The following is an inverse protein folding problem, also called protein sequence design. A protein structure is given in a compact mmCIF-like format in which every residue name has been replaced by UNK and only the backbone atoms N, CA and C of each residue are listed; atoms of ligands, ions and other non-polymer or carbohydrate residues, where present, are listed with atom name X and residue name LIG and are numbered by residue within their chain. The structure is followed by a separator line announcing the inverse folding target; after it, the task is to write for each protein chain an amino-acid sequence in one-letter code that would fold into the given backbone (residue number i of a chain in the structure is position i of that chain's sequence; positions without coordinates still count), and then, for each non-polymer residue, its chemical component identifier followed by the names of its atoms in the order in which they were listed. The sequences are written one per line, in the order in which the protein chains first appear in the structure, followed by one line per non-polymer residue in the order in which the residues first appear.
data_IF_472079600067
#
_entry.id   IF_472079600067
#
_cell.length_a   1.000
_cell.length_b   1.000
_cell.length_c   1.000
_cell.angle_alpha   90.00
_cell.angle_beta   90.00
_cell.angle_gamma   90.00
#
_symmetry.space_group_name_H-M   'P 1'
#
loop_
_entity.id
_entity.type
_entity.pdbx_description
1 polymer ?
#
# COMPACT_ATOMS: atom_id res chain seq x y z
N UNK A 1 -0.61 3.93 -11.34
CA UNK A 1 -1.45 4.22 -10.14
C UNK A 1 -2.57 5.48 -10.03
N UNK A 2 -3.25 5.33 -9.88
CA UNK A 2 -4.81 6.31 -9.95
C UNK A 2 -4.51 6.92 -8.08
N UNK A 3 -4.33 8.31 -7.78
CA UNK A 3 -4.67 8.35 -6.06
C UNK A 3 -5.85 7.85 -5.59
N UNK A 4 -6.68 7.88 -6.29
CA UNK A 4 -8.43 7.31 -5.64
C UNK A 4 -8.11 5.49 -5.44
N UNK A 5 -7.39 5.02 -6.08
CA UNK A 5 -7.63 3.41 -5.72
C UNK A 5 -5.80 2.90 -4.94
N UNK A 6 -5.26 4.57 -4.71
CA UNK A 6 -3.95 4.29 -3.75
C UNK A 6 -5.30 4.10 -2.15
N UNK A 7 -5.57 5.32 -2.23
CA UNK A 7 -6.39 5.44 -0.81
C UNK A 7 -7.18 4.33 -0.68
N UNK A 8 -8.35 3.70 -1.78
CA UNK A 8 -8.99 2.25 -1.42
C UNK A 8 -7.88 0.98 -0.66
N UNK A 9 -6.86 1.08 -1.58
CA UNK A 9 -5.58 -0.07 -1.16
C UNK A 9 -5.52 -0.18 0.37
N UNK A 10 -5.04 1.43 0.64
CA UNK A 10 -4.78 1.96 1.96
C UNK A 10 -5.36 1.46 3.03
N UNK A 11 -6.99 1.78 2.84
CA UNK A 11 -7.62 1.56 3.97
C UNK A 11 -7.83 0.23 3.78
N UNK A 12 -8.29 -0.95 2.45
CA UNK A 12 -8.04 -2.23 2.92
C UNK A 12 -7.01 -3.00 3.21
N UNK A 13 -5.93 -2.34 3.34
CA UNK A 13 -5.15 -3.00 4.21
C UNK A 13 -5.19 -2.50 5.47
N UNK A 14 -5.55 -1.92 5.67
CA UNK A 14 -5.53 -1.12 7.27
C UNK A 14 -6.84 -2.54 7.62
N UNK A 15 -7.76 -2.37 7.06
CA UNK A 15 -8.75 -3.55 7.81
C UNK A 15 -8.09 -4.96 7.58
N UNK A 16 -7.20 -5.27 7.22
CA UNK A 16 -7.28 -6.76 6.79
C UNK A 16 -6.10 -7.20 7.81
N UNK A 17 -5.25 -6.39 8.00
CA UNK A 17 -4.02 -6.48 8.94
C UNK A 17 -4.27 -4.91 10.19
N UNK A 18 -4.84 -4.98 11.12
CA UNK A 18 -5.28 -3.74 11.78
C UNK A 18 -4.28 -4.12 13.23
N UNK A 19 -3.73 -5.29 13.61
CA UNK A 19 -2.48 -5.34 14.21
C UNK A 19 -1.23 -4.76 13.77
N UNK A 20 -0.77 -4.77 12.78
CA UNK A 20 0.31 -4.59 11.84
C UNK A 20 0.25 -2.34 11.90
N UNK A 21 -1.15 -2.02 11.41
CA UNK A 21 -1.08 -1.60 10.88
C UNK A 21 -1.93 -0.02 12.19
N UNK A 22 -2.25 -0.36 13.40
CA UNK A 22 -2.43 -0.03 15.13
C UNK A 22 -2.28 1.78 14.66
N UNK A 23 -0.94 1.90 14.40
CA UNK A 23 -0.29 3.12 14.55
C UNK A 23 -0.67 3.90 13.01
N UNK A 24 -1.52 3.86 12.31
CA UNK A 24 -1.61 4.30 10.81
C UNK A 24 -2.79 5.34 11.37
N UNK A 25 -2.34 6.24 10.60
CA UNK A 25 -3.66 7.81 11.05
C UNK A 25 -4.06 8.38 9.44
N UNK A 26 -5.09 8.99 9.31
CA UNK A 26 -5.47 9.69 8.42
C UNK A 26 -5.09 11.23 8.35
N UNK A 27 -4.69 11.07 7.21
CA UNK A 27 -4.26 12.51 6.66
C UNK A 27 -5.11 13.40 6.05
N UNK A 28 -5.74 14.40 7.09
CA UNK A 28 -6.91 15.36 6.85
C UNK A 28 -6.64 16.30 6.03
N UNK A 29 -5.02 17.17 6.27
CA UNK A 29 -5.49 18.32 5.66
C UNK A 29 -4.64 18.44 4.74
N UNK A 30 -3.69 16.95 4.30
CA UNK A 30 -2.99 17.28 2.59
C UNK A 30 -3.22 16.08 2.06
N UNK A 31 -2.75 16.08 0.89
CA UNK A 31 -3.40 15.13 -0.30
C UNK A 31 -2.12 14.32 -0.38
N UNK A 32 -1.97 12.79 -0.30
CA UNK A 32 -1.01 11.99 -0.71
C UNK A 32 -0.04 12.53 -2.08
N UNK A 33 1.15 12.08 -1.65
CA UNK A 33 2.16 12.60 -2.85
C UNK A 33 1.68 11.80 -4.40
N UNK A 34 0.92 10.80 -4.44
CA UNK A 34 0.44 10.26 -5.72
C UNK A 34 -0.44 11.60 -6.33
N UNK A 35 -1.27 11.80 -5.36
CA UNK A 35 -2.44 12.83 -5.16
C UNK A 35 -2.08 13.95 -5.85
N UNK A 36 -0.54 14.64 -4.97
CA UNK A 36 -0.12 15.66 -5.54
C UNK A 36 0.57 16.18 -6.98
N UNK A 37 1.11 14.50 -7.53
CA UNK A 37 1.68 14.60 -8.58
C UNK A 37 0.80 14.81 -9.44
N UNK A 38 -0.26 13.50 -9.67
CA UNK A 38 -1.74 13.69 -10.23
C UNK A 38 -2.59 15.21 -10.16
N UNK A 39 -1.82 16.05 -9.88
CA UNK A 39 -2.73 17.39 -9.48
C UNK A 39 -4.37 16.93 -9.23
N UNK A 40 -4.54 15.83 -8.25
CA UNK A 40 -6.10 15.43 -7.68
C UNK A 40 -6.15 16.19 -5.81
N UNK A 41 -7.05 16.42 -6.13
CA UNK A 41 -7.26 16.43 -4.25
C UNK A 41 -7.60 15.47 -3.44
N UNK A 42 -7.41 14.37 -3.57
CA UNK A 42 -7.27 13.22 -2.72
C UNK A 42 -6.77 13.11 -1.61
N UNK A 43 -7.40 13.10 -0.73
CA UNK A 43 -7.30 13.35 0.55
C UNK A 43 -7.50 12.15 1.67
N UNK A 44 -7.47 12.19 2.78
CA UNK A 44 -8.10 11.16 3.95
C UNK A 44 -7.47 9.51 3.63
N UNK A 45 -6.21 9.74 3.56
CA UNK A 45 -5.49 8.26 2.99
C UNK A 45 -5.18 7.75 4.25
N UNK A 46 -4.91 6.55 4.53
CA UNK A 46 -4.02 6.14 5.62
C UNK A 46 -3.30 5.80 5.73
N UNK A 47 -2.03 6.56 6.45
CA UNK A 47 -1.02 6.71 6.02
C UNK A 47 -0.12 6.02 8.00
N UNK A 48 1.58 5.98 7.55
CA UNK A 48 2.06 5.46 8.70
C UNK A 48 3.01 6.26 8.69
N UNK A 49 4.45 5.94 10.07
CA UNK A 49 5.11 6.79 10.21
C UNK A 49 4.79 8.27 10.84
N UNK A 50 5.46 9.08 10.09
CA UNK A 50 5.21 10.48 10.72
C UNK A 50 5.81 10.96 11.68
N UNK A 51 5.23 12.02 12.38
CA UNK A 51 5.75 12.77 13.91
C UNK A 51 7.56 13.11 13.68
N UNK A 52 7.80 13.31 15.35
CA UNK A 52 9.52 13.69 15.13
C UNK A 52 10.12 12.30 16.27
N UNK A 53 11.57 12.21 15.73
CA UNK A 53 12.34 10.93 16.43
C UNK A 53 12.50 11.59 17.72
N UNK A 54 13.57 11.31 18.33
CA UNK A 54 14.24 11.20 19.89
C UNK A 54 14.68 13.13 20.08
N UNK A 55 15.26 13.45 18.86
CA UNK A 55 15.67 13.98 18.83
C UNK A 55 14.89 15.42 17.83
N UNK A 56 13.92 15.29 18.00
CA UNK A 56 12.96 15.89 17.07
C UNK A 56 12.95 16.48 16.02
N UNK A 57 13.45 15.81 14.92
CA UNK A 57 13.61 14.96 13.64
C UNK A 57 12.58 14.71 12.82
N UNK A 58 12.09 15.45 11.81
CA UNK A 58 11.07 15.00 11.18
C UNK A 58 10.79 13.40 11.01
N UNK A 59 10.14 12.65 11.22
CA UNK A 59 9.87 10.81 10.78
C UNK A 59 9.19 11.24 9.27
N UNK A 60 9.67 10.16 8.20
CA UNK A 60 9.17 10.35 7.26
C UNK A 60 7.51 9.44 6.81
N UNK A 61 6.68 10.38 6.61
CA UNK A 61 5.64 9.66 6.27
C UNK A 61 5.19 8.81 5.20
N UNK A 62 4.97 7.49 5.06
CA UNK A 62 4.31 6.87 4.00
C UNK A 62 2.77 6.53 4.29
N UNK A 63 1.91 6.42 3.00
CA UNK A 63 0.72 5.82 2.83
C UNK A 63 0.69 4.22 2.97
N UNK A 64 -0.33 3.73 3.50
CA UNK A 64 -0.33 2.52 3.97
C UNK A 64 0.46 1.35 2.76
N UNK A 65 -0.33 2.19 1.50
CA UNK A 65 -0.12 0.79 0.32
C UNK A 65 1.34 1.15 -0.31
N UNK A 66 2.24 2.34 0.07
CA UNK A 66 3.61 2.74 -0.06
C UNK A 66 4.14 1.87 0.96
N UNK A 67 3.82 1.50 2.29
CA UNK A 67 4.78 0.91 3.16
C UNK A 67 4.38 -0.60 2.93
N UNK A 68 3.48 -1.45 2.63
CA UNK A 68 2.94 -2.30 2.68
C UNK A 68 3.82 -2.64 1.55
N UNK A 69 4.03 -2.18 0.68
CA UNK A 69 4.63 -2.13 -1.03
C UNK A 69 6.05 -2.13 -0.75
N UNK A 70 6.50 -1.67 -0.05
CA UNK A 70 7.69 -1.48 0.57
C UNK A 70 8.94 -2.22 1.20
N UNK A 71 7.78 -3.44 2.16
CA UNK A 71 8.19 -4.17 3.27
C UNK A 71 7.03 -5.09 3.29
N UNK A 72 6.23 -5.81 2.03
CA UNK A 72 5.74 -6.61 2.24
C UNK A 72 6.05 -8.23 2.10
N UNK A 73 7.52 -8.18 1.66
CA UNK A 73 8.08 -9.52 1.95
C UNK A 73 8.69 -8.94 3.66
N UNK A 74 8.90 -8.68 4.21
CA UNK A 74 9.43 -8.33 5.62
C UNK A 74 7.55 -9.12 6.52
N UNK A 75 6.51 -8.44 5.83
CA UNK A 75 5.18 -8.59 6.42
C UNK A 75 4.25 -9.80 6.62
N UNK A 76 4.46 -10.90 6.32
CA UNK A 76 3.79 -12.41 6.28
C UNK A 76 2.57 -12.09 7.29
N UNK A 77 1.54 -12.99 6.69
CA UNK A 77 1.46 -14.15 6.41
C UNK A 77 0.86 -14.80 4.83
N UNK A 78 1.47 -14.62 3.82
CA UNK A 78 1.45 -15.23 2.78
C UNK A 78 1.95 -16.67 2.96
N UNK A 79 1.42 -17.93 2.69
CA UNK A 79 2.31 -19.27 2.67
C UNK A 79 2.92 -18.63 0.81
N UNK A 80 4.18 -18.95 1.16
CA UNK A 80 5.28 -18.72 0.16
C UNK A 80 4.89 -19.53 -0.86
N UNK A 81 4.81 -19.81 -1.88
CA UNK A 81 4.35 -21.22 -3.24
C UNK A 81 5.28 -22.13 -2.15
N UNK A 82 5.23 -23.46 -2.54
CA UNK A 82 5.55 -24.35 -1.96
C UNK A 82 6.87 -24.68 -2.66
N UNK A 83 8.36 -25.43 -2.68
CA UNK A 83 9.42 -25.83 -2.89
C UNK A 83 8.91 -26.20 -4.51
N UNK A 84 9.67 -25.90 -5.31
CA UNK A 84 9.22 -26.54 -6.84
C UNK A 84 8.26 -25.91 -7.52
N UNK A 85 7.57 -24.46 -7.35
CA UNK A 85 6.24 -24.04 -7.92
C UNK A 85 7.08 -22.66 -8.67
N UNK A 86 6.40 -22.65 -9.90
CA UNK A 86 6.71 -21.39 -11.12
C UNK A 86 7.13 -20.32 -10.06
N UNK A 87 6.65 -20.31 -9.04
CA UNK A 87 6.72 -18.52 -7.88
C UNK A 87 7.12 -18.95 -6.30
N UNK A 88 8.14 -19.77 -6.37
CA UNK A 88 8.94 -20.34 -5.40
C UNK A 88 9.21 -19.08 -4.29
N UNK A 89 8.71 -18.37 -3.10
CA UNK A 89 9.14 -17.92 -2.54
C UNK A 89 8.80 -16.49 -2.58
N UNK A 90 7.70 -16.46 -3.58
CA UNK A 90 6.45 -15.50 -3.93
C UNK A 90 5.06 -16.10 -2.95
N UNK A 91 4.67 -14.69 -2.09
CA UNK A 91 3.36 -15.46 -1.41
C UNK A 91 2.25 -15.24 -2.36
N UNK A 92 2.16 -17.00 -1.80
CA UNK A 92 0.47 -17.39 -2.57
C UNK A 92 -0.61 -16.34 -2.00
N UNK A 93 -0.75 -15.51 -3.00
CA UNK A 93 -2.18 -15.20 -3.23
C UNK A 93 -3.71 -15.36 -3.73
N UNK A 94 -3.59 -16.70 -3.41
CA UNK A 94 -4.70 -17.58 -4.25
C UNK A 94 -6.08 -17.58 -2.96
N UNK A 95 -5.51 -17.76 -1.18
CA UNK A 95 -6.16 -17.57 -0.56
C UNK A 95 -7.02 -16.07 -0.74
N UNK A 96 -6.70 -15.41 -1.29
CA UNK A 96 -7.40 -13.73 -1.20
C UNK A 96 -8.77 -14.03 -1.66
N UNK A 97 -9.45 -12.83 -0.93
CA UNK A 97 -10.93 -12.97 -2.07
C UNK A 97 -10.73 -12.54 -3.35
N UNK A 98 -11.95 -12.86 -4.09
CA UNK A 98 -11.60 -12.51 -5.79
C UNK A 98 -11.63 -10.38 -5.64
N UNK A 99 -12.31 -9.90 -4.41
CA UNK A 99 -12.14 -8.54 -4.39
C UNK A 99 -11.10 -8.08 -4.12
N UNK A 100 -10.19 -8.34 -3.86
CA UNK A 100 -8.81 -8.13 -3.06
C UNK A 100 -7.46 -8.63 -4.46
N UNK A 101 -8.01 -9.55 -4.79
CA UNK A 101 -7.03 -10.00 -5.70
C UNK A 101 -7.51 -8.93 -7.22
N UNK A 102 -8.66 -8.76 -7.74
CA UNK A 102 -9.48 -7.94 -8.47
C UNK A 102 -8.24 -6.17 -8.21
N UNK A 103 -8.36 -5.92 -6.69
CA UNK A 103 -7.78 -4.18 -7.07
C UNK A 103 -6.64 -4.72 -6.77
N UNK A 104 -5.32 -5.61 -6.44
CA UNK A 104 -4.27 -5.69 -6.80
C UNK A 104 -3.81 -5.74 -8.17
N UNK A 105 -4.68 -6.60 -9.01
CA UNK A 105 -5.00 -6.76 -10.30
C UNK A 105 -5.20 -5.49 -10.85
N UNK A 106 -6.08 -4.65 -10.48
CA UNK A 106 -6.04 -3.05 -10.97
C UNK A 106 -4.93 -2.36 -10.63
N UNK A 107 -4.30 -2.64 -9.30
CA UNK A 107 -3.36 -1.57 -9.10
C UNK A 107 -1.85 -1.59 -10.40
N UNK A 108 -1.82 -3.05 -10.57
CA UNK A 108 -0.78 -3.19 -11.53
C UNK A 108 -0.91 -3.09 -12.77
N UNK A 109 -2.42 -3.03 -13.12
CA UNK A 109 -2.75 -2.55 -14.52
C UNK A 109 -2.40 -1.10 -14.75
N UNK A 110 -2.79 -0.40 -13.60
CA UNK A 110 -2.73 1.05 -13.62
C UNK A 110 -1.05 1.75 -13.14
N UNK A 111 -0.28 0.89 -12.80
CA UNK A 111 1.27 1.06 -12.59
C UNK A 111 2.04 0.33 -13.99
N UNK A 112 1.91 -0.22 -14.58
CA UNK A 112 1.83 -0.40 -16.56
C UNK A 112 1.47 0.34 -17.23
N UNK A 113 0.34 1.17 -16.98
CA UNK A 113 -0.39 2.34 -17.80
C UNK A 113 0.09 3.13 -17.59
N UNK A 114 0.75 3.19 -16.49
CA UNK A 114 1.12 5.08 -16.34
C UNK A 114 3.48 4.53 -16.54
N UNK A 115 3.51 3.23 -16.58
CA UNK A 115 4.69 3.30 -17.05
C UNK A 115 5.18 3.02 -18.91
N UNK A 116 4.21 2.55 -19.70
CA UNK A 116 3.77 2.71 -20.84
C UNK A 116 3.62 4.10 -21.12
N UNK A 117 3.41 4.90 -20.96
CA UNK A 117 2.48 6.35 -20.96
C UNK A 117 3.75 7.44 -20.80
N UNK A 118 4.34 7.04 -20.21
CA UNK A 118 6.36 8.26 -19.83
C UNK A 118 6.37 7.76 -20.64
#
# INVERSE_FOLDING_TARGET
MKARIEKKLSKRLFQLHPGHYRRAWIDKDEPSELAYSQRTRVSHVWSVGGGTDYWGEGLDAYTVWADWKSNWFWHGPFEAHPEGHEFEGYPDTGSFRPTTLNLLKLAADCELASKTAA
#
